data_IF_354479657934
#
_entry.id   IF_354479657934
#
_cell.length_a   1.000
_cell.length_b   1.000
_cell.length_c   1.000
_cell.angle_alpha   90.00
_cell.angle_beta   90.00
_cell.angle_gamma   90.00
#
_symmetry.space_group_name_H-M   'P 1'
#
loop_
_entity.id
_entity.type
_entity.pdbx_description
1 polymer ?
#
# COMPACT_ATOMS: atom_id res chain seq x y z
N UNK A 1 -14.79 -17.22 35.61
CA UNK A 1 -15.01 -15.75 35.63
C UNK A 1 -14.69 -15.48 34.09
N UNK A 2 -15.45 -15.34 32.75
CA UNK A 2 -15.63 -15.10 31.34
C UNK A 2 -15.16 -13.52 31.57
N UNK A 3 -13.42 -13.30 31.38
CA UNK A 3 -13.35 -11.96 31.12
C UNK A 3 -13.60 -11.97 29.98
N UNK A 4 -14.58 -10.33 29.95
CA UNK A 4 -15.14 -9.66 28.78
C UNK A 4 -13.65 -9.05 27.82
N UNK A 5 -13.60 -9.98 26.82
CA UNK A 5 -12.69 -9.43 25.86
C UNK A 5 -13.10 -8.09 25.13
N UNK A 6 -12.85 -7.10 25.01
CA UNK A 6 -12.84 -5.90 24.47
C UNK A 6 -12.41 -6.36 23.22
N UNK A 7 -14.37 -6.29 22.31
CA UNK A 7 -14.08 -6.49 20.99
C UNK A 7 -13.07 -5.47 20.31
N UNK A 8 -12.13 -5.97 19.48
CA UNK A 8 -10.94 -5.33 19.09
C UNK A 8 -11.52 -5.50 17.48
N UNK A 9 -11.32 -4.92 16.36
CA UNK A 9 -10.89 -5.19 15.18
C UNK A 9 -9.79 -4.87 14.44
N UNK A 10 -9.56 -6.06 13.97
CA UNK A 10 -8.24 -5.69 12.78
C UNK A 10 -7.99 -5.11 11.39
N UNK A 11 -6.92 -4.52 11.27
CA UNK A 11 -6.74 -3.57 9.64
C UNK A 11 -7.75 -4.09 8.91
N UNK A 12 -7.59 -5.02 8.43
CA UNK A 12 -8.48 -5.08 7.54
C UNK A 12 -9.84 -5.87 7.55
N UNK A 13 -10.30 -6.18 8.89
CA UNK A 13 -11.52 -5.87 9.22
C UNK A 13 -12.54 -4.66 8.92
N UNK A 14 -11.20 -3.89 9.38
CA UNK A 14 -12.20 -2.15 9.82
C UNK A 14 -12.17 -1.71 8.00
N UNK A 15 -11.50 -2.28 6.73
CA UNK A 15 -11.44 -2.23 5.68
C UNK A 15 -12.44 -2.89 5.10
N UNK A 16 -12.69 -4.11 5.76
CA UNK A 16 -13.97 -5.08 5.09
C UNK A 16 -15.45 -4.02 5.43
N UNK A 17 -15.43 -4.05 6.68
CA UNK A 17 -16.53 -3.11 7.08
C UNK A 17 -17.04 -1.64 6.08
N UNK A 18 -15.57 -1.16 5.85
CA UNK A 18 -16.03 0.24 5.43
C UNK A 18 -16.70 -0.33 3.86
N UNK A 19 -15.57 -1.41 3.30
CA UNK A 19 -16.60 -1.70 1.74
C UNK A 19 -17.63 -2.24 1.34
N UNK A 20 -17.75 -3.21 2.45
CA UNK A 20 -19.29 -3.42 2.32
C UNK A 20 -20.46 -2.74 2.83
N UNK A 21 -19.83 -2.23 4.06
CA UNK A 21 -21.17 -0.73 4.22
C UNK A 21 -21.47 0.27 3.88
N UNK A 22 -20.22 0.70 2.64
CA UNK A 22 -20.71 1.91 1.42
C UNK A 22 -21.46 1.00 0.83
N UNK A 23 -21.10 0.09 0.05
CA UNK A 23 -22.45 -0.61 -0.82
C UNK A 23 -23.34 -1.05 -0.29
N UNK A 24 -23.97 -1.15 0.93
CA UNK A 24 -25.41 -1.74 1.68
C UNK A 24 -25.88 -0.34 1.80
N UNK A 25 -25.13 0.90 2.28
CA UNK A 25 -25.98 2.29 2.76
C UNK A 25 -26.23 2.81 1.51
N UNK A 26 -25.41 2.95 0.23
CA UNK A 26 -25.88 3.16 -0.85
C UNK A 26 -27.34 2.42 -1.60
N UNK A 27 -27.42 1.26 -1.57
CA UNK A 27 -28.08 0.63 -2.02
C UNK A 27 -29.43 0.85 -1.11
N UNK A 28 -29.36 0.95 0.40
CA UNK A 28 -30.63 1.31 0.74
C UNK A 28 -31.24 2.95 0.89
N UNK A 29 -29.94 3.97 0.54
CA UNK A 29 -30.10 5.01 0.13
C UNK A 29 -30.81 5.18 -0.83
N UNK A 30 -30.32 4.47 -1.87
CA UNK A 30 -31.29 4.77 -3.34
C UNK A 30 -32.77 4.16 -3.36
N UNK A 31 -33.11 2.95 -2.85
CA UNK A 31 -33.99 2.35 -2.69
C UNK A 31 -35.16 3.50 -1.74
N UNK A 32 -34.62 4.01 -0.88
CA UNK A 32 -35.40 4.60 -0.24
C UNK A 32 -36.04 6.32 -1.13
N UNK A 33 -34.61 6.29 -1.89
CA UNK A 33 -35.53 7.66 -2.85
C UNK A 33 -36.48 7.11 -3.63
N UNK A 34 -35.80 5.83 -3.54
CA UNK A 34 -36.85 5.34 -4.74
C UNK A 34 -38.53 5.36 -4.33
N UNK A 35 -38.55 5.25 -3.39
CA UNK A 35 -40.17 5.06 -2.49
C UNK A 35 -40.03 6.58 -2.78
N UNK A 36 -39.52 7.29 -2.28
CA UNK A 36 -40.20 9.05 -1.74
C UNK A 36 -40.25 9.65 -2.96
N UNK A 37 -39.67 9.35 -3.88
CA UNK A 37 -39.49 10.29 -5.22
C UNK A 37 -40.24 10.07 -6.45
N UNK A 38 -40.80 9.22 -6.82
CA UNK A 38 -40.65 8.05 -7.50
C UNK A 38 -39.50 7.62 -8.59
N UNK A 39 -38.52 7.81 -8.21
CA UNK A 39 -37.31 7.30 -8.53
C UNK A 39 -36.89 6.03 -9.34
N UNK A 40 -37.33 6.31 -11.07
CA UNK A 40 -37.74 4.76 -11.97
C UNK A 40 -36.20 4.51 -12.47
N UNK A 41 -34.84 5.76 -12.51
CA UNK A 41 -33.59 5.15 -13.08
C UNK A 41 -32.89 4.05 -12.57
N UNK A 42 -33.66 3.62 -11.25
CA UNK A 42 -32.78 2.59 -10.46
C UNK A 42 -33.41 1.58 -9.36
N UNK A 43 -34.33 0.61 -10.02
CA UNK A 43 -34.99 -0.20 -9.22
C UNK A 43 -34.55 -1.62 -9.37
N UNK A 44 -34.44 -2.33 -8.21
CA UNK A 44 -34.11 -3.36 -7.79
C UNK A 44 -35.06 -4.61 -7.97
N UNK A 45 -34.76 -5.12 -9.03
CA UNK A 45 -36.07 -5.80 -10.07
C UNK A 45 -35.22 -7.36 -10.02
N UNK A 46 -36.14 -8.12 -9.93
CA UNK A 46 -35.22 -9.32 -10.91
C UNK A 46 -34.89 -9.58 -12.39
N UNK A 47 -34.85 -8.88 -13.45
CA UNK A 47 -34.57 -8.19 -14.56
C UNK A 47 -33.11 -7.77 -14.40
N UNK A 48 -33.29 -6.87 -13.16
CA UNK A 48 -32.30 -5.65 -13.24
C UNK A 48 -31.03 -5.77 -11.85
N UNK A 49 -30.96 -7.16 -11.65
CA UNK A 49 -30.20 -7.55 -10.03
C UNK A 49 -29.11 -6.83 -10.25
N UNK A 50 -28.22 -6.71 -11.86
CA UNK A 50 -26.64 -6.87 -12.12
C UNK A 50 -26.87 -5.09 -12.18
N UNK A 51 -27.55 -4.69 -12.29
CA UNK A 51 -26.78 -3.09 -12.28
C UNK A 51 -26.71 -2.83 -10.65
N UNK A 52 -27.43 -3.14 -9.27
CA UNK A 52 -26.67 -3.53 -8.14
C UNK A 52 -25.11 -4.28 -8.03
N UNK A 53 -24.86 -5.05 -9.01
CA UNK A 53 -23.69 -5.50 -8.69
C UNK A 53 -22.81 -4.70 -9.50
N UNK A 54 -22.03 -4.30 -10.39
CA UNK A 54 -22.07 -3.32 -11.20
C UNK A 54 -21.60 -1.78 -10.37
N UNK A 55 -22.77 -1.17 -9.56
CA UNK A 55 -22.78 -0.46 -8.97
C UNK A 55 -21.72 -0.58 -7.71
N UNK A 56 -21.84 -1.66 -6.79
CA UNK A 56 -20.89 -2.27 -6.18
C UNK A 56 -19.88 -2.21 -6.24
N UNK A 57 -19.43 -2.72 -7.79
CA UNK A 57 -17.95 -2.86 -8.08
C UNK A 57 -17.01 -1.28 -8.57
N UNK A 58 -18.51 -0.75 -9.40
CA UNK A 58 -17.44 0.45 -9.31
C UNK A 58 -17.61 1.74 -8.20
N UNK A 59 -18.02 1.58 -6.98
CA UNK A 59 -17.84 1.79 -5.93
C UNK A 59 -16.87 1.35 -5.12
N UNK A 60 -16.82 0.59 -5.31
CA UNK A 60 -15.52 -0.93 -4.50
C UNK A 60 -13.91 0.12 -5.55
N UNK A 61 -13.89 -0.14 -6.29
CA UNK A 61 -13.16 0.18 -7.62
C UNK A 61 -12.77 2.09 -7.61
N UNK A 62 -13.12 2.38 -7.51
CA UNK A 62 -13.32 4.31 -7.61
C UNK A 62 -12.97 4.21 -6.32
N UNK A 63 -13.55 3.67 -5.16
CA UNK A 63 -13.40 3.93 -3.71
C UNK A 63 -12.07 3.16 -3.60
N UNK A 64 -11.43 2.94 -4.09
CA UNK A 64 -10.23 2.21 -3.73
C UNK A 64 -8.79 3.50 -4.40
N UNK A 65 -9.19 3.64 -5.93
CA UNK A 65 -8.48 4.59 -6.95
C UNK A 65 -8.60 5.71 -5.70
N UNK A 66 -9.47 6.38 -5.13
CA UNK A 66 -10.04 7.88 -4.83
C UNK A 66 -9.37 7.57 -2.92
N UNK A 67 -9.05 6.71 -2.65
CA UNK A 67 -8.24 6.53 -0.87
C UNK A 67 -9.75 6.45 0.06
N UNK A 68 -10.44 6.11 -0.57
CA UNK A 68 -11.71 6.18 0.47
C UNK A 68 -12.03 5.02 1.49
N UNK A 69 -11.01 4.32 0.88
CA UNK A 69 -10.79 2.86 1.83
C UNK A 69 -9.00 3.06 3.17
N UNK A 70 -8.57 3.99 2.43
CA UNK A 70 -7.45 4.29 3.72
C UNK A 70 -8.04 4.57 5.03
N UNK A 71 -7.51 3.56 6.09
CA UNK A 71 -8.04 4.08 7.25
C UNK A 71 -7.39 5.62 7.81
N UNK A 72 -6.23 6.29 7.56
CA UNK A 72 -6.14 7.39 8.16
C UNK A 72 -6.77 8.54 7.40
N UNK A 73 -6.64 8.34 5.90
CA UNK A 73 -8.04 9.32 5.18
C UNK A 73 -9.29 9.07 5.79
N UNK A 74 -10.22 7.80 6.00
CA UNK A 74 -11.38 7.70 6.43
C UNK A 74 -11.42 7.91 7.87
N UNK A 75 -10.30 8.66 9.17
CA UNK A 75 -10.56 9.23 9.60
C UNK A 75 -10.29 10.70 9.96
N UNK A 76 -9.93 10.97 8.77
CA UNK A 76 -9.49 12.89 8.76
C UNK A 76 -11.35 12.89 8.10
N UNK A 77 -11.75 14.23 8.78
CA UNK A 77 -13.01 14.75 7.85
C UNK A 77 -12.38 15.78 6.47
N UNK A 78 -11.59 16.06 6.58
CA UNK A 78 -11.44 17.01 5.69
C UNK A 78 -11.02 16.18 4.22
N UNK A 79 -10.18 15.23 4.90
CA UNK A 79 -9.33 14.19 3.61
C UNK A 79 -10.33 13.51 3.11
N UNK A 80 -11.36 12.82 3.82
CA UNK A 80 -12.78 12.23 3.47
C UNK A 80 -13.41 12.62 2.46
N UNK A 81 -14.19 13.90 3.07
CA UNK A 81 -14.86 14.84 2.30
C UNK A 81 -13.98 14.88 0.83
N UNK A 82 -13.52 15.23 -0.14
CA UNK A 82 -12.55 15.23 -1.27
C UNK A 82 -12.83 13.99 -1.77
N UNK A 83 -12.52 12.82 -1.00
CA UNK A 83 -12.22 11.35 -1.41
C UNK A 83 -13.81 10.77 -1.70
N UNK A 84 -14.65 11.21 -1.40
CA UNK A 84 -16.16 10.85 -1.46
C UNK A 84 -16.50 11.72 -2.30
N UNK A 85 -16.83 13.11 -2.56
CA UNK A 85 -17.03 13.58 -3.33
C UNK A 85 -15.95 13.29 -4.91
N UNK A 86 -15.34 12.32 -5.14
CA UNK A 86 -14.26 12.22 -6.39
C UNK A 86 -15.10 10.74 -6.64
N UNK A 87 -15.43 9.66 -5.27
CA UNK A 87 -15.53 8.73 -6.08
C UNK A 87 -16.99 8.67 -6.01
N UNK A 88 -17.74 9.65 -5.67
CA UNK A 88 -19.20 9.64 -6.03
C UNK A 88 -19.42 10.14 -7.49
N UNK A 89 -18.56 11.66 -7.43
CA UNK A 89 -18.74 12.01 -9.13
C UNK A 89 -18.65 11.17 -10.21
N UNK A 90 -16.85 10.49 -10.48
CA UNK A 90 -16.54 9.37 -10.89
C UNK A 90 -17.90 8.07 -11.03
N UNK A 91 -17.99 7.60 -9.97
CA UNK A 91 -19.14 6.35 -9.86
C UNK A 91 -20.46 6.48 -10.71
N UNK A 92 -20.85 8.13 -10.76
CA UNK A 92 -22.18 8.34 -11.32
C UNK A 92 -22.01 8.60 -12.41
N UNK A 93 -20.69 9.16 -13.18
CA UNK A 93 -20.18 9.16 -14.33
C UNK A 93 -20.24 7.82 -14.92
N UNK A 94 -19.55 7.27 -14.90
CA UNK A 94 -19.13 6.18 -15.22
C UNK A 94 -20.55 4.96 -15.56
N UNK A 95 -21.31 4.80 -14.56
CA UNK A 95 -22.58 4.48 -14.46
C UNK A 95 -23.21 5.13 -15.75
N UNK A 96 -23.00 5.99 -15.67
CA UNK A 96 -24.42 6.78 -17.19
C UNK A 96 -23.67 6.17 -18.38
N UNK A 97 -22.31 6.35 -18.11
CA UNK A 97 -21.62 5.82 -19.73
C UNK A 97 -21.35 4.36 -20.55
N UNK A 98 -21.70 3.66 -19.22
CA UNK A 98 -22.18 2.66 -19.81
C UNK A 98 -23.05 1.76 -20.11
N UNK A 99 -23.83 1.77 -20.75
CA UNK A 99 -25.57 1.50 -21.10
C UNK A 99 -25.21 0.25 -21.54
N UNK A 100 -24.49 -0.77 -21.49
CA UNK A 100 -24.34 -1.72 -21.77
C UNK A 100 -24.91 -2.83 -21.26
N UNK A 101 -23.93 -2.41 -19.66
CA UNK A 101 -23.98 -2.61 -18.27
C UNK A 101 -24.75 -2.19 -17.06
N UNK A 102 -25.17 -1.14 -17.60
CA UNK A 102 -26.33 0.53 -16.64
C UNK A 102 -27.23 0.42 -17.38
N UNK A 103 -28.30 1.02 -16.65
CA UNK A 103 -29.76 1.45 -17.15
C UNK A 103 -29.42 2.67 -18.17
N UNK A 104 -30.40 2.47 -19.22
CA UNK A 104 -30.43 3.88 -20.26
C UNK A 104 -30.45 5.11 -19.50
N UNK A 105 -29.98 6.15 -19.91
CA UNK A 105 -29.94 7.37 -19.66
C UNK A 105 -31.61 8.14 -18.89
N UNK A 106 -32.00 8.51 -17.51
CA UNK A 106 -33.19 8.59 -17.47
C UNK A 106 -33.94 9.74 -18.69
N UNK A 107 -35.28 9.54 -19.06
CA UNK A 107 -35.74 10.68 -19.83
C UNK A 107 -35.65 11.92 -18.40
N UNK A 108 -36.05 11.92 -17.55
CA UNK A 108 -36.04 13.00 -16.58
C UNK A 108 -34.77 12.89 -16.25
N UNK A 109 -34.22 14.38 -16.51
CA UNK A 109 -32.90 14.73 -15.95
C UNK A 109 -32.52 15.05 -14.26
N UNK A 110 -33.47 15.12 -13.83
CA UNK A 110 -33.45 15.61 -12.55
C UNK A 110 -33.22 14.22 -11.67
N UNK A 111 -33.62 13.23 -12.26
CA UNK A 111 -33.31 11.89 -11.56
C UNK A 111 -31.41 11.08 -11.79
N UNK A 112 -30.62 11.96 -12.70
CA UNK A 112 -29.50 12.23 -12.20
C UNK A 112 -29.02 13.07 -11.02
N UNK A 113 -29.61 13.85 -10.91
CA UNK A 113 -29.48 14.51 -9.53
C UNK A 113 -29.38 13.77 -8.52
N UNK A 114 -30.86 13.37 -8.22
CA UNK A 114 -31.09 12.27 -7.26
C UNK A 114 -30.05 11.07 -7.02
N UNK A 115 -30.19 10.71 -7.97
CA UNK A 115 -29.09 9.46 -8.33
C UNK A 115 -27.53 10.07 -7.76
N UNK A 116 -27.03 10.62 -8.11
CA UNK A 116 -25.87 11.47 -7.52
C UNK A 116 -25.58 11.78 -5.62
N UNK A 117 -26.76 12.35 -5.26
CA UNK A 117 -26.74 13.03 -4.35
C UNK A 117 -27.31 12.04 -3.03
N UNK A 118 -28.24 10.82 -3.73
CA UNK A 118 -28.36 9.80 -2.99
C UNK A 118 -26.59 8.80 -2.76
N UNK A 119 -26.65 8.62 -3.69
CA UNK A 119 -25.03 8.06 -3.08
C UNK A 119 -23.95 8.52 -2.53
N UNK A 120 -24.13 10.21 -2.63
CA UNK A 120 -23.00 11.13 -1.78
C UNK A 120 -23.42 11.18 -0.37
N UNK A 121 -24.61 10.94 -0.15
CA UNK A 121 -25.31 11.65 1.13
C UNK A 121 -25.24 10.08 1.95
N UNK A 122 -25.50 9.14 1.35
CA UNK A 122 -25.29 7.72 2.05
C UNK A 122 -23.68 7.84 2.31
N UNK A 123 -23.08 8.14 1.61
CA UNK A 123 -21.40 7.87 1.81
C UNK A 123 -21.14 8.84 2.99
N UNK A 124 -21.76 9.79 2.81
CA UNK A 124 -21.41 10.71 4.08
C UNK A 124 -22.05 10.42 5.58
N UNK A 125 -23.41 10.02 5.13
CA UNK A 125 -23.87 9.57 6.68
C UNK A 125 -23.01 8.14 7.28
N UNK A 126 -22.98 7.30 6.75
CA UNK A 126 -21.59 6.35 6.69
C UNK A 126 -20.54 6.47 7.59
N UNK A 127 -19.71 7.59 6.53
CA UNK A 127 -18.53 8.17 7.64
C UNK A 127 -18.69 8.86 8.34
N UNK A 128 -19.60 9.19 8.65
CA UNK A 128 -19.94 9.91 10.03
C UNK A 128 -20.38 9.31 11.09
N UNK A 129 -20.86 8.03 10.99
CA UNK A 129 -21.39 6.96 11.67
C UNK A 129 -19.90 6.15 12.14
N UNK A 130 -19.05 5.63 11.09
CA UNK A 130 -17.75 5.33 10.99
C UNK A 130 -16.85 5.97 11.79
N UNK A 131 -16.75 7.22 11.60
CA UNK A 131 -15.99 8.21 12.67
C UNK A 131 -16.67 8.60 14.10
N UNK A 132 -17.48 8.19 14.60
CA UNK A 132 -18.00 8.55 15.70
C UNK A 132 -18.36 7.35 16.57
N UNK A 133 -18.19 6.13 15.88
CA UNK A 133 -18.53 4.78 16.88
C UNK A 133 -16.72 3.84 16.57
N UNK A 134 -16.97 4.07 15.45
CA UNK A 134 -15.59 2.64 14.91
C UNK A 134 -13.91 2.91 15.21
N UNK A 135 -14.31 4.39 14.79
CA UNK A 135 -12.74 5.38 14.59
C UNK A 135 -12.34 5.76 16.22
N UNK A 136 -13.40 5.36 17.35
CA UNK A 136 -13.15 5.79 18.42
C UNK A 136 -12.30 5.42 19.48
N UNK A 137 -11.97 5.75 20.56
CA UNK A 137 -10.41 4.99 21.33
C UNK A 137 -11.27 4.02 21.51
N UNK A 138 -12.40 3.68 21.71
CA UNK A 138 -13.09 1.97 21.82
C UNK A 138 -12.35 0.86 21.41
N UNK A 139 -11.84 1.26 20.63
CA UNK A 139 -11.24 -0.25 19.52
C UNK A 139 -9.91 -0.48 19.49
N UNK A 140 -8.79 0.19 20.80
CA UNK A 140 -7.44 0.25 20.99
C UNK A 140 -7.16 -1.38 21.12
N UNK A 141 -6.09 -1.93 20.33
CA UNK A 141 -5.38 -2.56 20.43
C UNK A 141 -4.43 -2.72 21.86
N UNK A 142 -4.70 -3.37 22.34
CA UNK A 142 -3.70 -3.08 23.78
C UNK A 142 -2.57 -4.26 23.73
N UNK A 143 -1.59 -3.93 24.01
CA UNK A 143 -0.46 -5.27 23.36
C UNK A 143 0.76 -4.92 24.34
N UNK A 144 1.25 -5.76 25.04
CA UNK A 144 2.53 -5.96 25.69
C UNK A 144 3.45 -6.46 25.12
N UNK A 145 4.57 -5.76 24.78
CA UNK A 145 6.36 -6.30 24.40
C UNK A 145 6.77 -6.92 25.14
N UNK A 146 7.57 -7.93 24.48
CA UNK A 146 8.29 -8.80 25.21
C UNK A 146 9.76 -8.95 24.12
N UNK A 147 10.95 -7.28 25.33
CA UNK A 147 11.94 -7.14 24.15
C UNK A 147 13.23 -6.28 24.97
N UNK A 148 13.99 -6.13 24.64
CA UNK A 148 15.27 -5.79 25.00
C UNK A 148 14.74 -4.23 25.64
N UNK A 149 15.31 -3.44 26.64
CA UNK A 149 14.91 -1.85 27.14
C UNK A 149 15.81 -0.97 25.94
N UNK A 150 16.73 -1.39 25.36
CA UNK A 150 17.35 -0.27 24.38
C UNK A 150 16.97 -0.77 22.82
N UNK A 151 15.49 -1.93 22.77
CA UNK A 151 15.13 -1.79 21.50
C UNK A 151 14.16 -0.99 21.94
N UNK A 152 13.19 -0.97 22.58
CA UNK A 152 11.67 -0.55 22.78
C UNK A 152 11.26 0.35 22.43
N UNK A 153 11.86 1.65 22.34
CA UNK A 153 11.29 2.98 21.97
C UNK A 153 11.54 2.53 20.03
N UNK A 154 12.31 2.24 19.80
CA UNK A 154 12.55 2.21 18.42
C UNK A 154 11.28 1.14 17.66
N UNK A 155 11.24 0.24 18.21
CA UNK A 155 10.27 -0.85 17.98
C UNK A 155 8.63 -0.61 18.20
N UNK A 156 8.48 0.03 19.69
CA UNK A 156 7.45 0.88 19.57
C UNK A 156 6.70 2.09 18.49
N UNK A 157 7.92 2.99 18.52
CA UNK A 157 7.28 4.05 17.72
C UNK A 157 7.29 3.67 16.03
N UNK A 158 8.22 2.49 15.68
CA UNK A 158 7.54 1.96 13.99
C UNK A 158 6.46 1.10 13.92
N UNK A 159 5.80 0.72 15.29
CA UNK A 159 4.44 0.17 15.07
C UNK A 159 3.15 1.49 15.43
N UNK A 160 3.39 2.44 16.31
CA UNK A 160 2.64 3.16 16.54
C UNK A 160 2.32 4.55 15.20
N UNK A 161 3.64 4.71 15.23
CA UNK A 161 3.57 5.25 14.12
C UNK A 161 2.71 4.93 12.41
N UNK A 162 2.21 3.44 12.52
CA UNK A 162 1.80 3.30 11.41
C UNK A 162 0.26 2.81 11.68
N UNK A 163 -0.19 2.98 12.65
CA UNK A 163 -1.32 2.31 13.32
C UNK A 163 -1.16 2.89 14.86
N UNK A 164 -1.87 4.25 15.21
CA UNK A 164 -2.21 4.95 16.53
C UNK A 164 -3.37 4.10 17.30
N UNK A 165 -3.42 3.01 16.80
CA UNK A 165 -4.74 2.12 17.85
C UNK A 165 -4.19 0.57 18.48
N UNK A 166 -3.08 0.41 17.23
CA UNK A 166 -1.79 -0.20 18.45
C UNK A 166 -0.97 -0.15 19.41
N UNK A 167 -1.72 -0.14 20.43
CA UNK A 167 -1.06 0.45 21.63
C UNK A 167 -0.57 -0.24 22.65
N UNK A 168 0.82 -0.17 22.73
CA UNK A 168 1.78 -0.55 23.37
C UNK A 168 1.68 -0.09 24.91
N UNK A 169 1.19 -1.10 25.77
CA UNK A 169 1.26 -0.82 27.34
C UNK A 169 2.05 -0.26 28.65
N UNK A 170 2.70 -1.97 27.95
CA UNK A 170 3.73 -2.19 28.98
C UNK A 170 4.80 -3.28 28.15
N UNK A 171 5.72 -3.42 28.68
CA UNK A 171 7.27 -3.99 28.53
C UNK A 171 7.80 -5.38 29.05
N UNK A 172 8.24 -6.05 29.42
CA UNK A 172 9.26 -6.90 29.83
C UNK A 172 10.13 -6.81 29.37
N UNK A 173 11.44 -6.19 30.21
CA UNK A 173 12.75 -6.81 29.87
C UNK A 173 13.23 -8.42 29.98
N UNK A 174 13.63 -8.49 28.84
CA UNK A 174 14.93 -9.52 28.38
C UNK A 174 16.22 -9.33 28.53
N UNK A 175 16.94 -8.35 28.88
CA UNK A 175 17.82 -7.72 29.08
C UNK A 175 18.39 -8.57 30.73
N UNK A 176 19.56 -9.57 30.39
CA UNK A 176 20.31 -10.23 32.09
C UNK A 176 20.80 -8.82 32.58
N UNK A 177 21.24 -7.68 32.33
CA UNK A 177 21.70 -6.71 33.51
C UNK A 177 20.56 -6.24 33.76
N UNK A 178 20.38 -6.67 35.22
CA UNK A 178 19.25 -6.73 36.68
C UNK A 178 19.03 -4.77 36.53
N UNK A 179 19.02 -4.15 35.82
CA UNK A 179 18.62 -2.82 36.31
C UNK A 179 17.04 -2.59 36.57
N UNK A 180 16.62 -2.12 37.84
CA UNK A 180 15.19 -1.87 38.08
C UNK A 180 14.62 -0.67 37.11
N UNK A 181 14.35 -0.79 35.93
CA UNK A 181 13.87 -0.55 34.94
C UNK A 181 12.82 0.75 35.14
N UNK A 182 13.09 1.96 35.22
CA UNK A 182 11.78 2.80 35.11
C UNK A 182 11.09 3.13 34.23
N UNK A 183 9.71 3.22 33.91
CA UNK A 183 8.63 3.37 33.08
C UNK A 183 9.24 4.37 32.13
N UNK A 184 9.32 3.89 30.93
CA UNK A 184 9.93 4.89 29.11
C UNK A 184 8.91 4.67 28.46
N UNK A 185 9.35 5.93 27.71
CA UNK A 185 8.68 6.68 27.02
C UNK A 185 6.71 6.26 27.22
N UNK A 186 6.15 6.27 28.35
CA UNK A 186 4.73 5.81 28.78
C UNK A 186 4.29 4.36 29.15
N UNK A 187 5.44 3.66 28.66
CA UNK A 187 4.87 2.07 28.55
C UNK A 187 5.84 1.83 29.63
N UNK A 188 5.01 1.11 30.73
CA UNK A 188 5.28 0.02 31.76
C UNK A 188 6.27 -1.00 31.54
N UNK A 189 7.22 -0.43 32.57
CA UNK A 189 7.68 -1.88 33.12
C UNK A 189 7.22 -3.16 33.92
N UNK A 190 6.91 -4.28 33.07
CA UNK A 190 5.97 -5.16 33.94
C UNK A 190 7.21 -6.41 34.61
N UNK A 191 7.13 -6.51 35.51
CA UNK A 191 7.81 -7.87 36.10
C UNK A 191 7.01 -9.13 35.84
N UNK A 192 7.79 -10.41 35.46
CA UNK A 192 7.46 -11.52 35.07
C UNK A 192 6.20 -12.02 35.48
N UNK A 193 5.64 -11.95 37.14
CA UNK A 193 5.56 -12.50 38.53
C UNK A 193 3.81 -11.90 38.19
N UNK A 194 3.93 -10.41 37.82
CA UNK A 194 3.07 -9.75 37.52
C UNK A 194 1.81 -9.30 36.16
N UNK A 195 2.61 -9.93 35.27
CA UNK A 195 1.90 -10.28 33.98
C UNK A 195 0.52 -11.00 33.69
N UNK A 196 0.49 -11.60 34.94
CA UNK A 196 -1.65 -12.17 34.59
C UNK A 196 -2.37 -10.75 34.88
N UNK A 197 -1.98 -10.29 36.04
CA UNK A 197 -2.33 -9.87 36.71
C UNK A 197 -2.31 -8.21 36.02
N UNK A 198 -1.27 -7.69 35.22
CA UNK A 198 -1.53 -6.47 34.34
C UNK A 198 -1.83 -6.98 32.98
N UNK A 199 -2.29 -8.21 32.62
CA UNK A 199 -3.00 -8.53 31.58
C UNK A 199 -4.42 -8.38 31.84
N UNK A 200 -5.12 -8.78 32.67
CA UNK A 200 -6.19 -8.84 33.53
C UNK A 200 -6.93 -6.99 33.28
N UNK A 201 -5.89 -6.71 34.23
CA UNK A 201 -6.04 -5.38 34.77
C UNK A 201 -6.15 -4.15 33.07
N UNK A 202 -5.62 -4.24 32.15
CA UNK A 202 -5.76 -3.44 31.28
C UNK A 202 -6.12 -3.86 30.00
N UNK A 203 -6.55 -5.59 30.09
CA UNK A 203 -7.40 -5.95 29.03
C UNK A 203 -6.55 -6.10 28.19
N UNK A 204 -5.66 -6.53 28.04
CA UNK A 204 -4.39 -6.99 27.20
C UNK A 204 -5.14 -7.63 26.40
N UNK A 205 -4.67 -7.65 24.85
CA UNK A 205 -5.45 -8.58 23.83
C UNK A 205 -4.33 -9.68 23.29
N UNK A 206 -3.22 -8.93 22.64
CA UNK A 206 -2.17 -9.59 22.12
C UNK A 206 -0.57 -9.27 22.84
N UNK A 207 -0.11 -10.58 23.02
CA UNK A 207 1.30 -10.70 23.23
C UNK A 207 2.35 -10.40 22.09
N UNK A 208 3.65 -9.46 21.89
CA UNK A 208 4.42 -9.62 21.05
C UNK A 208 5.79 -9.62 21.06
N UNK A 209 6.36 -11.06 20.49
CA UNK A 209 7.97 -11.27 21.10
C UNK A 209 8.73 -10.35 20.21
N UNK A 210 9.49 -9.49 20.69
CA UNK A 210 10.81 -9.17 19.72
C UNK A 210 11.95 -9.20 20.13
N UNK A 211 12.30 -9.96 21.36
CA UNK A 211 13.12 -10.73 21.57
C UNK A 211 14.29 -11.73 20.73
N UNK A 212 15.60 -11.44 19.78
CA UNK A 212 16.41 -11.69 19.29
C UNK A 212 17.06 -12.75 19.60
N UNK A 213 17.60 -12.78 20.70
CA UNK A 213 18.36 -13.75 21.07
C UNK A 213 17.58 -14.58 22.43
N UNK A 214 17.07 -16.03 22.11
CA UNK A 214 16.41 -17.02 22.53
C UNK A 214 17.44 -17.00 24.26
N UNK A 215 18.39 -16.69 24.37
CA UNK A 215 18.79 -16.41 25.61
C UNK A 215 18.49 -15.82 26.87
N UNK A 216 18.04 -14.55 26.16
CA UNK A 216 17.06 -13.75 26.83
C UNK A 216 15.59 -13.83 27.66
N UNK A 217 15.17 -15.22 27.30
CA UNK A 217 13.75 -15.75 27.83
C UNK A 217 14.42 -16.38 28.68
N UNK A 218 13.68 -16.13 29.91
CA UNK A 218 13.79 -17.32 31.25
C UNK A 218 12.45 -18.32 30.58
N UNK A 219 12.92 -19.27 31.44
CA UNK A 219 12.06 -20.69 31.39
C UNK A 219 10.52 -20.21 32.17
N UNK A 220 10.87 -19.72 32.83
CA UNK A 220 9.50 -19.18 33.70
C UNK A 220 8.73 -17.97 32.87
N UNK A 221 9.17 -17.13 32.24
CA UNK A 221 8.71 -16.68 31.45
C UNK A 221 8.17 -17.59 30.42
N UNK A 222 8.45 -18.47 29.65
CA UNK A 222 8.46 -19.01 28.68
C UNK A 222 7.31 -19.95 28.98
N UNK A 223 7.34 -20.46 30.40
CA UNK A 223 6.22 -21.04 30.32
C UNK A 223 4.67 -20.22 30.80
N UNK A 224 5.27 -19.30 31.88
CA UNK A 224 4.01 -18.13 31.51
C UNK A 224 3.16 -17.33 30.07
N UNK A 225 4.36 -17.74 28.97
CA UNK A 225 3.20 -17.12 27.95
C UNK A 225 2.87 -18.48 27.53
N UNK A 226 3.60 -19.56 27.70
CA UNK A 226 2.62 -21.06 27.26
C UNK A 226 1.02 -20.95 27.74
N UNK A 227 1.26 -20.50 29.06
CA UNK A 227 0.08 -20.55 30.08
C UNK A 227 -0.80 -19.81 29.87
N UNK A 228 -0.72 -18.69 29.02
CA UNK A 228 -1.62 -17.46 28.23
C UNK A 228 -1.77 -18.01 26.91
N UNK A 229 -1.12 -18.44 25.93
CA UNK A 229 -1.39 -19.35 24.63
C UNK A 229 -2.59 -20.31 25.39
N UNK A 230 -2.56 -21.25 26.02
CA UNK A 230 -3.49 -21.96 26.24
C UNK A 230 -4.82 -21.31 26.83
N UNK A 231 -5.07 -20.26 27.54
CA UNK A 231 -5.79 -19.33 27.89
C UNK A 231 -6.19 -18.86 26.91
N UNK A 232 -6.03 -18.59 25.26
CA UNK A 232 -6.57 -18.00 24.10
C UNK A 232 -5.84 -16.85 24.29
N UNK A 233 -4.94 -16.40 24.67
CA UNK A 233 -4.36 -15.08 24.15
C UNK A 233 -3.32 -15.35 23.21
N UNK A 234 -3.40 -14.36 22.11
CA UNK A 234 -2.23 -14.64 20.88
C UNK A 234 -1.13 -13.66 20.99
N UNK A 235 -0.09 -14.63 21.07
CA UNK A 235 0.91 -14.55 20.97
C UNK A 235 1.59 -14.72 19.54
N UNK A 236 2.26 -13.00 18.98
CA UNK A 236 3.05 -13.25 17.59
C UNK A 236 4.61 -12.85 17.81
N UNK A 237 5.44 -12.94 16.78
CA UNK A 237 6.51 -12.41 16.56
C UNK A 237 6.41 -10.93 16.17
N UNK A 238 7.51 -10.36 16.62
CA UNK A 238 7.78 -8.54 16.77
C UNK A 238 7.78 -8.62 14.66
N UNK A 239 8.84 -9.21 14.19
CA UNK A 239 8.96 -9.35 12.60
C UNK A 239 7.58 -9.74 11.89
N UNK A 240 6.32 -10.88 12.44
CA UNK A 240 5.33 -11.10 11.87
C UNK A 240 4.15 -9.96 11.91
N UNK A 241 4.32 -9.39 12.84
CA UNK A 241 3.44 -8.00 13.37
C UNK A 241 4.04 -6.66 12.80
N UNK A 242 5.16 -6.44 12.49
CA UNK A 242 5.86 -5.40 11.97
C UNK A 242 5.08 -5.95 9.89
N UNK A 243 5.25 -6.58 9.71
CA UNK A 243 5.17 -7.16 8.24
C UNK A 243 3.25 -7.02 7.88
N UNK A 244 2.51 -7.45 8.96
CA UNK A 244 0.92 -7.67 8.42
C UNK A 244 0.23 -6.13 8.60
N UNK A 245 1.16 -5.40 9.41
CA UNK A 245 0.27 -3.74 9.81
C UNK A 245 1.29 -2.64 8.65
N UNK A 246 2.54 -3.02 8.46
CA UNK A 246 3.48 -2.01 8.32
C UNK A 246 3.49 -2.68 6.25
N UNK A 247 3.15 -3.57 5.91
CA UNK A 247 3.71 -4.34 4.62
C UNK A 247 4.46 -4.28 4.17
N UNK A 248 5.69 -4.10 5.04
CA UNK A 248 7.19 -4.16 5.05
C UNK A 248 7.86 -5.45 5.79
N UNK A 249 9.36 -5.89 4.93
CA UNK A 249 9.80 -6.62 5.58
C UNK A 249 10.94 -5.65 6.54
N UNK A 250 10.87 -6.08 7.85
CA UNK A 250 11.46 -5.56 9.13
C UNK A 250 13.86 -5.49 8.84
N UNK A 251 14.20 -5.57 7.48
CA UNK A 251 15.51 -5.82 7.12
C UNK A 251 16.53 -5.50 8.41
N UNK A 252 16.71 -4.38 9.20
CA UNK A 252 17.08 -4.20 10.02
C UNK A 252 17.15 -5.04 11.16
N UNK A 253 16.20 -6.02 11.47
CA UNK A 253 15.88 -6.93 12.77
C UNK A 253 16.33 -8.06 12.00
N UNK A 254 16.65 -8.42 10.47
CA UNK A 254 16.65 -10.19 10.48
C UNK A 254 17.56 -11.04 10.30
N UNK A 255 19.06 -9.45 10.50
CA UNK A 255 20.69 -9.72 10.65
C UNK A 255 20.27 -10.89 9.90
N UNK A 256 21.37 -12.53 10.26
CA UNK A 256 21.67 -14.02 9.86
C UNK A 256 21.06 -14.55 10.11
N UNK A 257 19.71 -14.65 10.22
CA UNK A 257 18.72 -15.40 9.96
C UNK A 257 17.59 -14.94 8.97
N UNK A 258 18.28 -14.49 7.89
CA UNK A 258 17.13 -13.70 6.80
C UNK A 258 16.24 -14.64 5.97
N UNK A 259 17.50 -16.03 6.08
CA UNK A 259 16.80 -17.31 4.84
C UNK A 259 15.73 -18.05 5.36
N UNK A 260 15.64 -17.64 6.82
CA UNK A 260 14.55 -18.63 7.80
C UNK A 260 13.55 -17.56 7.40
N UNK A 261 13.33 -16.15 7.85
CA UNK A 261 12.33 -15.25 7.49
C UNK A 261 12.06 -15.08 6.08
N UNK A 262 12.69 -15.37 5.13
CA UNK A 262 12.56 -15.20 3.89
C UNK A 262 12.59 -16.42 3.24
N UNK A 263 11.27 -17.00 3.60
CA UNK A 263 10.91 -17.87 2.29
C UNK A 263 10.34 -17.62 1.20
N UNK A 264 11.12 -17.47 0.05
CA UNK A 264 10.37 -17.19 -1.28
C UNK A 264 8.90 -17.74 -1.53
N UNK A 265 7.90 -17.04 -2.00
CA UNK A 265 6.75 -16.97 -2.23
C UNK A 265 6.72 -18.28 -3.32
N UNK A 266 5.89 -19.91 -3.09
CA UNK A 266 5.61 -20.43 -3.80
C UNK A 266 4.54 -19.75 -5.22
N UNK A 267 4.31 -18.97 -5.22
CA UNK A 267 3.90 -18.09 -6.50
C UNK A 267 5.26 -17.79 -7.27
N UNK A 268 6.41 -17.44 -7.21
CA UNK A 268 7.93 -17.29 -7.86
C UNK A 268 8.55 -18.16 -8.36
N UNK A 269 7.48 -19.42 -8.14
CA UNK A 269 8.09 -21.15 -8.54
C UNK A 269 6.81 -21.38 -9.67
N UNK A 270 5.77 -20.93 -9.06
CA UNK A 270 4.08 -21.37 -9.87
C UNK A 270 3.99 -20.68 -11.51
N UNK A 271 4.13 -21.81 -12.00
CA UNK A 271 4.62 -21.52 -13.50
C UNK A 271 3.20 -21.10 -13.84
N UNK A 272 2.05 -21.23 -13.72
CA UNK A 272 0.92 -21.27 -14.05
C UNK A 272 0.36 -19.25 -14.02
N UNK A 273 0.50 -18.41 -12.89
CA UNK A 273 0.94 -17.54 -12.44
C UNK A 273 1.50 -16.98 -12.99
N UNK A 274 2.66 -17.30 -13.49
CA UNK A 274 4.30 -16.32 -14.16
C UNK A 274 3.87 -16.01 -15.67
N UNK A 275 2.89 -17.33 -16.46
CA UNK A 275 2.70 -16.88 -17.46
C UNK A 275 1.28 -16.63 -17.79
N UNK A 276 0.12 -16.41 -16.75
CA UNK A 276 -0.91 -15.43 -16.80
C UNK A 276 -0.36 -13.81 -16.91
N UNK A 277 0.91 -14.10 -15.42
CA UNK A 277 1.16 -12.74 -15.80
C UNK A 277 1.73 -11.98 -16.81
N UNK A 278 2.54 -13.06 -17.30
CA UNK A 278 3.22 -13.11 -19.09
C UNK A 278 2.69 -12.55 -20.00
N UNK A 279 1.46 -12.79 -19.84
CA UNK A 279 0.17 -12.40 -21.15
C UNK A 279 -0.44 -11.39 -20.35
N UNK A 280 -0.62 -10.96 -19.36
CA UNK A 280 -0.85 -9.67 -19.09
C UNK A 280 -0.06 -8.61 -19.57
N UNK A 281 1.00 -8.45 -18.96
CA UNK A 281 2.51 -7.76 -19.10
C UNK A 281 2.36 -7.71 -21.25
N UNK A 282 2.26 -8.42 -21.60
CA UNK A 282 2.32 -8.19 -23.50
C UNK A 282 1.10 -7.58 -23.74
N UNK A 283 -0.12 -7.82 -23.36
CA UNK A 283 -1.10 -7.48 -23.64
C UNK A 283 -1.07 -5.66 -23.43
N UNK A 284 -0.61 -5.38 -21.94
CA UNK A 284 -0.58 -3.94 -21.58
C UNK A 284 0.39 -3.68 -22.39
N UNK A 285 1.76 -4.06 -22.33
CA UNK A 285 2.74 -3.75 -23.37
C UNK A 285 2.77 -3.06 -24.54
N UNK A 286 2.06 -4.04 -25.54
CA UNK A 286 1.31 -3.85 -26.81
C UNK A 286 0.45 -2.20 -26.80
N UNK A 287 -0.58 -2.31 -25.52
CA UNK A 287 -1.43 -0.94 -25.42
C UNK A 287 -0.43 0.24 -25.00
N UNK A 288 0.35 0.07 -24.02
CA UNK A 288 1.00 0.95 -23.91
C UNK A 288 2.01 1.66 -25.45
N UNK A 289 2.68 0.52 -26.10
CA UNK A 289 3.40 1.24 -27.09
C UNK A 289 2.30 1.71 -28.25
N UNK A 290 1.01 1.21 -28.38
CA UNK A 290 0.11 2.00 -29.39
C UNK A 290 -0.30 3.26 -28.55
N UNK A 291 -0.41 3.41 -27.58
CA UNK A 291 -0.96 4.56 -26.99
C UNK A 291 0.61 5.79 -26.98
N UNK A 292 1.51 5.23 -27.06
CA UNK A 292 2.70 5.28 -27.03
C UNK A 292 3.43 5.77 -28.69
N UNK A 293 2.86 5.29 -29.56
CA UNK A 293 2.69 5.86 -30.93
C UNK A 293 1.77 6.75 -31.48
N UNK A 294 0.68 6.60 -30.97
CA UNK A 294 -0.26 8.04 -31.55
C UNK A 294 -0.29 8.91 -30.20
N UNK A 295 0.90 9.24 -29.28
CA UNK A 295 1.04 10.58 -28.22
C UNK A 295 2.76 10.92 -29.62
N UNK A 296 3.55 9.93 -30.02
CA UNK A 296 4.59 10.24 -30.42
C UNK A 296 4.80 11.90 -31.55
N UNK A 297 4.46 11.89 -32.40
CA UNK A 297 4.24 13.19 -32.88
C UNK A 297 4.05 14.16 -32.03
N UNK A 298 3.36 14.48 -31.57
CA UNK A 298 3.16 15.41 -30.38
C UNK A 298 4.44 15.56 -29.44
N UNK A 299 4.59 14.57 -29.14
CA UNK A 299 5.80 14.33 -27.96
C UNK A 299 7.09 14.99 -28.97
N UNK A 300 7.19 14.54 -30.01
CA UNK A 300 8.45 14.57 -30.99
C UNK A 300 8.40 16.50 -31.16
N UNK A 301 7.34 16.90 -31.70
CA UNK A 301 7.07 18.58 -31.80
C UNK A 301 6.96 19.24 -30.84
N UNK A 302 6.22 18.87 -29.48
CA UNK A 302 6.97 19.56 -27.80
C UNK A 302 8.20 18.89 -27.62
N UNK A 303 9.31 18.32 -27.64
CA UNK A 303 10.58 18.31 -27.41
C UNK A 303 11.44 18.94 -28.23
N UNK A 304 10.76 19.29 -29.79
CA UNK A 304 11.87 19.90 -30.36
C UNK A 304 11.65 21.30 -30.47
N UNK A 305 10.63 21.91 -29.58
CA UNK A 305 10.42 23.22 -29.03
C UNK A 305 11.17 23.34 -27.43
N UNK A 306 10.53 22.70 -27.03
CA UNK A 306 10.84 22.71 -25.12
C UNK A 306 11.89 22.11 -24.79
N UNK A 307 12.61 21.20 -25.40
CA UNK A 307 13.85 20.50 -25.09
C UNK A 307 15.01 20.20 -26.22
N UNK A 308 15.58 21.15 -26.76
CA UNK A 308 16.15 20.79 -28.29
C UNK A 308 17.64 19.72 -28.11
N UNK A 309 17.32 18.74 -28.46
CA UNK A 309 18.18 17.64 -28.88
C UNK A 309 17.40 15.95 -29.11
N UNK A 310 18.02 15.09 -28.37
CA UNK A 310 17.57 13.91 -29.15
C UNK A 310 16.24 13.67 -27.90
N UNK A 311 15.20 12.79 -28.44
CA UNK A 311 13.98 12.43 -28.29
C UNK A 311 13.93 11.72 -26.68
N UNK A 312 14.89 10.38 -26.94
CA UNK A 312 15.18 9.00 -26.45
C UNK A 312 16.38 9.19 -25.30
N UNK A 313 16.30 8.85 -24.26
CA UNK A 313 17.17 8.44 -23.31
C UNK A 313 17.23 7.13 -22.67
N UNK A 314 18.88 6.51 -22.93
CA UNK A 314 18.74 5.42 -22.87
C UNK A 314 19.87 5.06 -21.25
N UNK A 315 19.41 4.37 -20.69
CA UNK A 315 20.70 4.56 -19.59
C UNK A 315 20.75 2.52 -19.05
N UNK A 316 21.78 2.08 -18.45
CA UNK A 316 21.99 0.75 -18.06
C UNK A 316 21.19 0.79 -16.49
N UNK A 317 20.52 -0.14 -16.33
CA UNK A 317 20.05 -0.45 -15.52
C UNK A 317 20.34 -1.77 -14.82
N UNK A 318 20.07 -2.34 -13.66
CA UNK A 318 20.67 -3.65 -12.94
C UNK A 318 18.80 -4.33 -13.08
N UNK A 319 18.84 -5.61 -14.03
CA UNK A 319 17.98 -6.73 -14.45
C UNK A 319 17.94 -7.70 -12.90
N UNK A 320 16.72 -8.61 -13.41
CA UNK A 320 16.90 -9.98 -12.76
C UNK A 320 18.17 -10.55 -13.28
N UNK A 321 18.47 -11.23 -12.08
CA UNK A 321 19.48 -12.05 -11.55
C UNK A 321 21.02 -11.41 -11.49
N UNK A 322 20.65 -9.68 -11.02
CA UNK A 322 21.90 -8.52 -11.54
C UNK A 322 22.20 -8.68 -12.83
N UNK A 323 21.36 -8.95 -14.19
CA UNK A 323 22.24 -9.03 -15.32
C UNK A 323 21.79 -7.47 -15.71
N UNK A 324 22.72 -6.91 -16.15
CA UNK A 324 22.15 -5.60 -16.62
C UNK A 324 21.51 -5.10 -18.23
N UNK A 325 20.62 -4.05 -18.30
CA UNK A 325 19.69 -4.05 -20.10
C UNK A 325 19.71 -2.63 -19.48
N UNK A 326 19.46 -2.46 -20.88
CA UNK A 326 19.05 -0.85 -21.63
C UNK A 326 17.36 -0.37 -21.05
N UNK A 327 17.52 0.57 -20.25
CA UNK A 327 15.73 1.13 -20.06
C UNK A 327 15.99 2.05 -21.06
N UNK A 328 15.06 2.78 -21.83
CA UNK A 328 14.05 3.16 -22.51
C UNK A 328 13.42 4.55 -21.91
N UNK A 329 13.36 5.53 -22.14
CA UNK A 329 12.68 6.94 -21.73
C UNK A 329 12.44 7.80 -23.15
N UNK A 330 11.33 8.84 -22.83
CA UNK A 330 11.74 10.26 -23.44
C UNK A 330 12.81 11.06 -22.29
N UNK A 331 13.64 11.87 -23.14
CA UNK A 331 14.27 12.78 -22.66
C UNK A 331 13.96 13.64 -21.87
N UNK A 332 13.76 14.09 -20.46
CA UNK A 332 13.15 14.58 -19.59
C UNK A 332 14.46 15.86 -18.83
N UNK A 333 15.53 15.56 -19.04
CA UNK A 333 16.96 16.69 -18.64
C UNK A 333 17.18 17.73 -19.79
N UNK A 334 17.85 18.62 -19.47
CA UNK A 334 18.60 19.05 -20.38
C UNK A 334 19.80 17.96 -21.12
N UNK A 335 20.10 18.46 -21.87
CA UNK A 335 21.39 17.74 -23.09
C UNK A 335 23.12 17.69 -22.01
N UNK A 336 23.54 16.40 -21.50
CA UNK A 336 24.67 16.93 -20.73
C UNK A 336 24.02 16.62 -19.28
N UNK A 337 23.39 16.52 -18.43
CA UNK A 337 22.77 16.99 -17.22
C UNK A 337 23.74 15.41 -16.62
N UNK A 338 24.50 15.01 -16.69
CA UNK A 338 25.55 13.67 -16.24
C UNK A 338 26.72 13.86 -16.31
N UNK A 339 27.30 14.81 -16.98
CA UNK A 339 29.04 15.35 -17.32
C UNK A 339 29.80 14.73 -16.47
N UNK A 340 29.62 14.65 -15.01
CA UNK A 340 30.52 14.41 -13.95
C UNK A 340 30.62 13.53 -13.25
N UNK A 341 29.59 12.99 -12.77
CA UNK A 341 28.93 11.63 -11.88
C UNK A 341 27.64 11.32 -12.21
N UNK A 342 27.38 10.43 -12.05
CA UNK A 342 25.83 9.80 -11.26
C UNK A 342 25.41 10.21 -9.79
N UNK A 343 24.47 11.14 -10.46
CA UNK A 343 23.66 11.92 -8.51
C UNK A 343 22.22 11.35 -9.03
N UNK A 344 21.61 10.88 -7.86
CA UNK A 344 20.50 10.90 -7.80
C UNK A 344 19.40 12.24 -8.00
N UNK A 345 18.57 11.62 -8.57
CA UNK A 345 17.59 13.24 -9.22
C UNK A 345 16.96 13.71 -7.88
N UNK A 346 17.30 14.89 -7.59
CA UNK A 346 16.46 15.50 -6.57
C UNK A 346 15.01 15.88 -6.52
N UNK A 347 14.29 16.20 -5.65
CA UNK A 347 13.13 17.28 -5.96
C UNK A 347 13.35 18.30 -6.37
N UNK A 348 12.63 19.05 -7.70
CA UNK A 348 12.83 20.42 -8.06
C UNK A 348 14.33 20.37 -8.62
N UNK A 349 14.82 19.12 -9.43
CA UNK A 349 16.12 19.52 -10.39
C UNK A 349 15.98 20.45 -11.47
N UNK A 350 16.86 21.51 -10.96
CA UNK A 350 17.33 22.49 -12.42
C UNK A 350 17.62 21.86 -13.64
N UNK A 351 17.69 20.87 -13.62
CA UNK A 351 18.46 20.02 -14.84
C UNK A 351 17.12 19.58 -15.94
N UNK A 352 15.78 19.51 -14.91
CA UNK A 352 14.40 19.28 -15.75
C UNK A 352 13.59 20.34 -16.34
N UNK A 353 13.43 20.22 -17.60
CA UNK A 353 12.90 21.15 -18.89
C UNK A 353 11.26 21.56 -18.37
N UNK A 354 10.59 22.25 -18.47
CA UNK A 354 9.79 22.67 -18.36
C UNK A 354 8.79 21.45 -19.10
N UNK A 355 9.07 20.85 -19.91
CA UNK A 355 8.43 20.32 -20.77
C UNK A 355 8.81 18.82 -20.13
N UNK A 356 10.16 18.50 -19.66
CA UNK A 356 10.39 17.49 -18.99
C UNK A 356 9.76 17.18 -17.42
N UNK A 357 9.23 18.59 -17.25
CA UNK A 357 8.27 18.66 -15.94
C UNK A 357 6.83 17.71 -16.27
N UNK A 358 6.75 17.95 -17.13
CA UNK A 358 4.96 17.80 -18.02
C UNK A 358 5.16 16.51 -17.91
N UNK A 359 6.56 15.43 -18.93
CA UNK A 359 6.34 14.39 -18.87
C UNK A 359 6.55 13.55 -17.90
N UNK A 360 7.33 14.02 -16.81
CA UNK A 360 7.32 13.27 -15.43
C UNK A 360 6.45 13.49 -14.69
N UNK A 361 5.47 14.25 -15.00
CA UNK A 361 4.18 14.65 -13.89
C UNK A 361 2.85 13.51 -14.48
N UNK A 362 3.40 13.65 -15.39
CA UNK A 362 2.24 12.87 -16.81
C UNK A 362 2.50 11.69 -16.64
N UNK A 363 4.00 10.89 -15.99
CA UNK A 363 4.42 9.61 -16.60
C UNK A 363 4.35 9.22 -18.14
N UNK A 364 4.04 10.52 -19.01
CA UNK A 364 4.42 9.92 -19.95
C UNK A 364 6.05 9.70 -20.76
N UNK A 365 6.78 10.23 -19.70
CA UNK A 365 8.17 9.56 -19.91
C UNK A 365 8.92 8.51 -20.07
N UNK A 366 8.04 7.55 -19.33
CA UNK A 366 8.23 5.90 -19.11
C UNK A 366 7.44 5.13 -20.29
N UNK A 367 6.54 5.52 -21.11
CA UNK A 367 6.27 4.55 -22.04
C UNK A 367 7.15 3.83 -23.04
N UNK A 368 8.28 4.36 -23.71
CA UNK A 368 9.49 3.60 -24.05
C UNK A 368 9.98 2.58 -23.40
N UNK A 369 9.51 2.55 -22.06
CA UNK A 369 9.88 0.99 -21.05
C UNK A 369 8.74 0.10 -21.58
N UNK A 370 7.70 0.41 -21.78
CA UNK A 370 6.55 -1.28 -22.53
C UNK A 370 7.63 -2.03 -23.70
N UNK A 371 8.42 -1.39 -24.23
CA UNK A 371 9.08 -2.51 -25.23
C UNK A 371 10.34 -3.22 -24.37
N UNK A 372 10.68 -2.46 -23.35
CA UNK A 372 11.66 -3.37 -22.27
C UNK A 372 10.65 -4.45 -21.44
N UNK A 373 9.66 -4.16 -21.44
CA UNK A 373 8.51 -5.12 -21.04
C UNK A 373 8.25 -6.18 -22.06
N UNK A 374 7.98 -5.82 -23.18
CA UNK A 374 7.95 -6.65 -24.17
C UNK A 374 8.68 -7.82 -24.66
N UNK A 375 10.44 -7.10 -24.58
CA UNK A 375 11.38 -7.76 -24.94
C UNK A 375 11.82 -8.51 -23.40
N UNK A 376 11.41 -8.28 -22.55
CA UNK A 376 11.20 -9.63 -20.87
C UNK A 376 12.50 -9.14 -19.98
N UNK A 377 12.96 -7.45 -20.06
CA UNK A 377 13.99 -7.25 -19.91
C UNK A 377 12.78 -7.23 -18.28
N UNK A 378 12.11 -6.25 -18.80
CA UNK A 378 11.19 -5.88 -17.07
C UNK A 378 9.73 -6.64 -17.48
N UNK A 379 9.42 -6.22 -16.28
CA UNK A 379 7.94 -6.80 -15.80
C UNK A 379 6.96 -5.10 -15.65
N UNK A 380 5.66 -5.37 -15.99
CA UNK A 380 4.64 -4.56 -15.39
C UNK A 380 5.10 -3.90 -14.07
N UNK A 381 4.65 -4.68 -13.10
CA UNK A 381 4.83 -4.95 -11.48
C UNK A 381 6.33 -5.68 -11.13
N UNK A 382 7.05 -4.96 -10.44
CA UNK A 382 7.65 -5.68 -9.53
C UNK A 382 9.20 -4.42 -8.96
N UNK A 383 9.80 -4.67 -8.40
CA UNK A 383 10.95 -3.39 -7.80
C UNK A 383 11.55 -2.64 -9.40
N UNK A 384 11.52 -1.04 -8.77
CA UNK A 384 12.38 -0.69 -9.90
C UNK A 384 13.88 -0.69 -9.89
N UNK A 385 14.49 -0.74 -11.27
CA UNK A 385 15.16 -0.73 -11.46
C UNK A 385 16.30 0.29 -11.11
N UNK A 386 17.71 -0.28 -11.03
CA UNK A 386 18.40 0.92 -9.93
C UNK A 386 19.94 0.89 -11.25
N UNK A 387 20.54 1.89 -11.02
CA UNK A 387 21.36 1.90 -11.66
C UNK A 387 22.52 1.43 -11.24
N UNK A 388 23.53 0.54 -12.06
CA UNK A 388 24.69 -0.63 -11.56
C UNK A 388 25.63 0.17 -10.24
N UNK A 389 26.20 1.26 -10.69
CA UNK A 389 26.27 2.23 -9.79
C UNK A 389 25.96 2.55 -8.22
N UNK A 390 24.77 2.59 -8.46
CA UNK A 390 24.09 2.75 -7.12
C UNK A 390 23.82 1.61 -5.93
N UNK A 391 23.25 0.49 -7.07
CA UNK A 391 23.46 -0.82 -6.32
C UNK A 391 24.62 -1.20 -5.88
N UNK A 392 25.40 -1.28 -6.47
CA UNK A 392 27.04 -1.55 -5.74
C UNK A 392 27.42 -0.80 -4.65
N UNK A 393 26.69 0.08 -4.36
CA UNK A 393 27.06 1.23 -3.37
C UNK A 393 26.25 1.08 -2.10
N UNK A 394 24.89 0.92 -2.52
CA UNK A 394 24.04 0.23 -1.99
C UNK A 394 24.11 -0.88 -1.11
N UNK A 395 24.45 -1.78 -1.92
CA UNK A 395 24.94 -3.37 -1.32
C UNK A 395 25.76 -3.48 -0.54
N UNK A 396 27.01 -2.63 -0.63
CA UNK A 396 28.20 -2.70 0.53
C UNK A 396 27.67 -2.22 1.74
N UNK A 397 26.54 -1.30 1.61
CA UNK A 397 26.41 -0.86 3.24
C UNK A 397 24.50 -1.57 3.74
N UNK A 398 24.19 -2.11 2.65
CA UNK A 398 23.15 -2.62 2.90
C UNK A 398 22.91 -4.13 2.54
N UNK A 399 23.06 -5.32 3.66
CA UNK A 399 22.90 -6.76 3.55
C UNK A 399 21.59 -7.32 2.73
N UNK A 400 21.93 -7.74 2.00
CA UNK A 400 20.57 -8.52 1.15
C UNK A 400 19.92 -7.10 0.67
N UNK A 401 20.70 -6.39 -0.09
CA UNK A 401 19.99 -5.26 -0.89
C UNK A 401 20.16 -6.03 -2.40
N UNK A 402 20.38 -7.16 -2.66
CA UNK A 402 21.03 -7.72 -4.12
C UNK A 402 19.80 -8.64 -4.19
N UNK A 403 19.23 -9.32 -2.94
CA UNK A 403 17.61 -9.95 -3.45
C UNK A 403 16.76 -9.60 -3.29
N UNK A 404 16.81 -8.02 -3.81
CA UNK A 404 15.46 -7.36 -5.10
C UNK A 404 15.65 -7.86 -6.57
N UNK A 405 16.42 -8.43 -6.70
CA UNK A 405 17.04 -8.89 -8.20
C UNK A 405 16.56 -10.22 -8.71
N UNK A 406 15.93 -11.03 -7.54
CA UNK A 406 15.40 -11.91 -7.72
C UNK A 406 14.55 -12.69 -8.71
N UNK A 407 13.73 -11.07 -8.78
CA UNK A 407 12.01 -11.14 -9.92
C UNK A 407 12.81 -10.06 -10.90
N UNK A 408 11.62 -9.92 -12.01
CA UNK A 408 11.92 -8.37 -12.85
C UNK A 408 11.72 -7.23 -12.11
N UNK A 409 12.84 -6.31 -12.57
CA UNK A 409 12.07 -4.82 -12.51
C UNK A 409 10.84 -4.97 -12.79
N UNK A 410 10.27 -3.47 -12.29
CA UNK A 410 8.99 -3.21 -12.85
C UNK A 410 8.95 -1.66 -13.58
N UNK A 411 7.69 -1.54 -14.35
CA UNK A 411 7.19 -0.18 -14.69
C UNK A 411 6.81 0.60 -13.54
N UNK A 412 5.88 -0.26 -12.43
CA UNK A 412 5.20 0.01 -11.49
C UNK A 412 5.94 -0.94 -10.08
N UNK A 413 5.70 -0.99 -8.82
CA UNK A 413 5.85 -1.60 -7.59
C UNK A 413 5.76 -1.26 -6.29
N UNK A 414 5.08 -2.04 -5.22
CA UNK A 414 4.40 -1.99 -3.95
C UNK A 414 5.81 -1.10 -3.30
N UNK A 415 6.84 -0.61 -3.85
CA UNK A 415 7.47 0.38 -2.79
C UNK A 415 7.10 1.81 -3.58
N UNK A 416 7.36 1.90 -4.73
CA UNK A 416 6.61 2.95 -5.68
C UNK A 416 5.29 3.79 -5.18
N UNK A 417 4.28 2.78 -4.82
CA UNK A 417 3.01 3.26 -4.67
C UNK A 417 2.45 3.44 -3.17
N UNK A 418 3.74 3.18 -2.37
CA UNK A 418 3.69 3.19 -1.02
C UNK A 418 4.54 3.52 -0.57
N UNK A 419 5.93 4.60 -1.07
CA UNK A 419 6.35 5.67 -0.89
C UNK A 419 7.23 6.38 -1.84
N UNK A 420 6.85 7.20 -2.10
CA UNK A 420 7.24 8.29 -3.02
C UNK A 420 8.31 8.81 -2.75
N UNK A 421 8.77 8.84 -1.68
CA UNK A 421 10.24 9.86 -1.40
C UNK A 421 11.19 9.02 -1.17
N UNK A 422 12.50 9.66 -1.87
CA UNK A 422 13.91 9.00 -1.25
C UNK A 422 14.80 9.67 -2.18
N UNK A 423 15.65 10.84 -1.33
CA UNK A 423 17.03 10.95 -1.86
C UNK A 423 18.03 10.54 -1.45
N UNK A 424 17.77 9.69 0.12
CA UNK A 424 18.60 9.01 0.58
C UNK A 424 19.12 7.76 0.86
N UNK A 425 19.95 6.83 1.62
CA UNK A 425 20.69 5.59 1.98
C UNK A 425 19.26 5.39 2.80
N UNK A 426 18.96 5.94 4.05
CA UNK A 426 17.63 5.33 4.62
C UNK A 426 16.32 5.35 3.76
N UNK A 427 16.39 6.03 2.93
CA UNK A 427 15.35 6.18 2.00
C UNK A 427 15.21 4.59 0.68
N UNK A 428 16.06 4.14 0.98
CA UNK A 428 16.77 3.07 -0.19
C UNK A 428 16.45 1.64 1.02
N UNK A 429 16.58 1.76 1.95
CA UNK A 429 16.52 0.84 2.80
C UNK A 429 14.87 0.52 3.10
N UNK A 430 13.94 1.92 3.41
CA UNK A 430 12.50 1.61 3.14
C UNK A 430 11.59 1.09 1.56
N UNK A 431 12.71 1.94 0.70
CA UNK A 431 11.94 0.66 -0.88
C UNK A 431 12.73 -0.65 -0.80
N UNK A 432 13.41 -0.83 -0.39
CA UNK A 432 13.81 -2.52 0.30
C UNK A 432 13.12 -3.23 0.78
N UNK A 433 12.72 -2.66 1.71
CA UNK A 433 11.60 -3.76 2.84
C UNK A 433 10.03 -3.75 1.71
N UNK A 434 9.45 -2.68 1.54
CA UNK A 434 8.75 -2.95 0.43
C UNK A 434 8.90 -3.69 -0.62
N UNK A 435 10.08 -3.89 -1.24
CA UNK A 435 10.19 -4.87 -2.33
C UNK A 435 9.96 -6.67 -2.00
N UNK A 436 10.91 -6.04 -0.80
CA UNK A 436 11.26 -7.82 -0.14
C UNK A 436 9.56 -8.25 0.09
N UNK A 437 8.65 -7.06 0.94
CA UNK A 437 7.54 -7.42 1.09
C UNK A 437 7.05 -7.83 -0.36
N UNK A 438 6.97 -7.33 -1.21
CA UNK A 438 6.13 -7.25 -2.31
C UNK A 438 7.13 -9.02 -3.29
N UNK A 439 7.78 -9.03 -3.02
CA UNK A 439 8.88 -10.48 -3.70
C UNK A 439 8.49 -11.97 -2.73
N UNK A 440 8.09 -11.53 -1.07
CA UNK A 440 7.44 -12.68 -0.37
C UNK A 440 6.59 -13.02 -0.86
N UNK A 441 5.50 -12.11 -1.08
CA UNK A 441 3.84 -11.94 -0.92
C UNK A 441 3.00 -11.83 -2.29
N UNK A 442 4.33 -12.25 -3.53
CA UNK A 442 3.83 -11.98 -4.74
C UNK A 442 2.48 -12.70 -5.23
N UNK A 443 1.86 -12.46 -5.49
CA UNK A 443 -0.23 -12.86 -5.71
C UNK A 443 -0.77 -11.78 -6.64
N UNK A 444 -1.32 -12.66 -7.53
CA UNK A 444 -2.57 -11.63 -8.84
C UNK A 444 -3.27 -10.45 -7.60
N UNK A 445 -3.51 -11.00 -6.43
CA UNK A 445 -4.51 -10.00 -5.79
C UNK A 445 -3.71 -8.66 -5.35
N UNK A 446 -2.19 -9.23 -4.83
CA UNK A 446 -1.48 -8.02 -4.74
C UNK A 446 -0.52 -6.94 -6.05
N UNK A 447 -0.70 -7.90 -7.06
CA UNK A 447 -0.75 -6.85 -8.31
C UNK A 447 -1.73 -6.25 -8.90
N UNK A 448 -3.07 -7.10 -8.64
CA UNK A 448 -4.51 -5.89 -8.86
C UNK A 448 -4.14 -4.31 -8.18
N UNK A 449 -3.80 -4.88 -6.50
CA UNK A 449 -3.69 -3.73 -5.54
C UNK A 449 -2.88 -2.58 -5.91
N UNK A 450 -2.00 -2.97 -6.42
CA UNK A 450 -0.52 -1.62 -6.96
C UNK A 450 -1.02 -1.61 -8.19
N UNK A 451 -2.01 -1.88 -9.03
CA UNK A 451 -2.32 -1.56 -10.28
C UNK A 451 -3.03 -0.15 -9.86
N UNK A 452 -3.95 -0.60 -9.03
CA UNK A 452 -4.91 0.54 -8.26
C UNK A 452 -4.26 1.54 -7.73
N UNK A 453 -3.43 1.38 -6.99
CA UNK A 453 -2.60 2.54 -6.25
C UNK A 453 -1.73 2.86 -7.38
N UNK A 454 -1.22 2.58 -8.79
CA UNK A 454 -0.10 3.31 -9.34
C UNK A 454 -1.65 3.96 -10.48
N UNK A 455 -2.92 3.77 -10.65
CA UNK A 455 -3.63 4.55 -11.07
C UNK A 455 -3.38 5.77 -9.95
N UNK A 456 -4.38 5.63 -8.66
CA UNK A 456 -4.30 6.48 -7.86
C UNK A 456 -3.36 7.50 -8.00
N UNK A 457 -1.86 7.17 -7.64
CA UNK A 457 -0.57 7.99 -7.74
C UNK A 457 -0.65 9.16 -9.51
N UNK A 458 -1.13 8.22 -9.99
CA UNK A 458 -0.78 9.13 -11.66
C UNK A 458 -2.08 9.86 -11.69
N UNK A 459 -3.05 9.94 -10.82
CA UNK A 459 -4.20 10.92 -10.81
C UNK A 459 -4.07 11.96 -9.52
N UNK A 460 -3.36 11.70 -8.78
CA UNK A 460 -2.86 12.55 -7.40
C UNK A 460 -1.76 13.47 -8.20
N UNK A 461 -1.23 13.03 -9.40
CA UNK A 461 0.69 13.35 -9.54
C UNK A 461 1.59 13.64 -8.10
N UNK A 462 1.01 12.32 -7.37
CA UNK A 462 1.91 12.04 -6.43
C UNK A 462 3.47 11.39 -6.69
N UNK A 463 3.76 11.67 -7.57
CA UNK A 463 5.13 10.59 -8.54
C UNK A 463 6.25 11.11 -8.31
N UNK A 464 6.68 12.91 -7.99
CA UNK A 464 8.02 13.42 -8.23
C UNK A 464 7.70 14.07 -7.66
#
# INVERSE_FOLDING_TARGET
MFSFKKIHFEISERKLLLRLFDVLTVILALYIVGLLFKFDYFSISKANFYWTIVLGIYLNILGTVFEMYNLQTASNQYQIIKSILLTSSTTVLFFLLTPIFTPVLPSNRLQIIYFFLAITLALFAWRIFYQAFLASHRFLKRVVMVCDKNQLEELVASLEKVDPHYKILGFINTDSKGDTVSNHAGVANIEIADLNGFIRKNGVSEIVIASQKTDGITVDLYNRLLALLEQGFVIREYTQVYENITQRIPVQYVDRDFYRYFPFSRSNHNKLYLLLARLIEILISLVGIAIGLYLLPFIYVANFIGNKGPLFYVQERVGKNGKIFRIYKFRTMVKNAETDKAVFATQNDNRITFFGKFLRKSRIDEFPQFINVLKGDMAVIGPRPERPFFVEQIANQMPFYQTRHVIKPGLTGWAQVNYSYGDSIKDSLIKLQYDLYYIKHRSIFLDINITIKTISTILFYRGQ
#
